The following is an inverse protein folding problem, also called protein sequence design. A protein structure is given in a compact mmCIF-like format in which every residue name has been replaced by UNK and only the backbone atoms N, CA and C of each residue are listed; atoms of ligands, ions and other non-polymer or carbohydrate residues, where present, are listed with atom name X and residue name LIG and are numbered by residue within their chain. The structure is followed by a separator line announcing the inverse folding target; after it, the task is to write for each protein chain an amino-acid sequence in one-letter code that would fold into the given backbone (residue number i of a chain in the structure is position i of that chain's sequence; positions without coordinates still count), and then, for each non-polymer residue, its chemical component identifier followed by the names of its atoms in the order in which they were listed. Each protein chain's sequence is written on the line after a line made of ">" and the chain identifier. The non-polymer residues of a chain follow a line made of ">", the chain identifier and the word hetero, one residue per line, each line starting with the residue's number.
data_IF_182196991525
#
_entry.id   IF_182196991525
#
_cell.length_a   1.000
_cell.length_b   1.000
_cell.length_c   1.000
_cell.angle_alpha   90.00
_cell.angle_beta   90.00
_cell.angle_gamma   90.00
#
_symmetry.space_group_name_H-M   'P 1'
#
loop_
_entity.id
_entity.type
_entity.pdbx_description
1 polymer ?
#
# COMPACT_ATOMS: atom_id res chain seq x y z
N UNK A 1 -12.70 -31.03 -29.02
CA UNK A 1 -12.05 -30.80 -27.66
C UNK A 1 -11.58 -29.94 -27.42
N UNK A 2 -11.60 -28.51 -27.20
CA UNK A 2 -10.86 -27.44 -27.24
C UNK A 2 -11.90 -26.67 -25.67
N UNK A 3 -12.02 -27.18 -24.53
CA UNK A 3 -12.15 -26.28 -23.77
C UNK A 3 -10.97 -25.59 -23.19
N UNK A 4 -11.15 -24.27 -22.64
CA UNK A 4 -10.99 -22.98 -22.01
C UNK A 4 -11.49 -22.20 -22.23
N UNK A 5 -12.58 -21.41 -21.36
CA UNK A 5 -13.30 -20.91 -21.11
C UNK A 5 -12.88 -19.91 -19.62
N UNK A 6 -12.87 -18.58 -19.69
CA UNK A 6 -12.94 -17.49 -18.45
C UNK A 6 -11.47 -17.40 -18.37
N UNK A 7 -11.03 -15.96 -18.19
CA UNK A 7 -10.90 -15.21 -17.07
C UNK A 7 -9.82 -13.51 -17.65
N UNK A 8 -10.18 -12.99 -16.64
CA UNK A 8 -9.52 -11.58 -16.88
C UNK A 8 -9.47 -10.42 -15.68
N UNK A 9 -8.22 -10.75 -15.39
CA UNK A 9 -7.84 -9.91 -14.06
C UNK A 9 -6.97 -8.69 -14.22
N UNK A 10 -7.52 -6.90 -13.97
CA UNK A 10 -7.30 -5.60 -14.28
C UNK A 10 -6.59 -4.64 -13.25
N UNK A 11 -5.52 -4.45 -13.83
CA UNK A 11 -4.53 -3.63 -13.05
C UNK A 11 -4.62 -2.36 -13.86
N UNK A 12 -5.05 -1.24 -13.05
CA UNK A 12 -5.33 0.00 -13.90
C UNK A 12 -4.13 0.71 -13.36
N UNK A 13 -3.07 0.91 -14.03
CA UNK A 13 -1.74 1.75 -14.38
C UNK A 13 -1.66 2.71 -14.87
N UNK A 14 -0.98 3.90 -14.69
CA UNK A 14 -0.88 5.21 -15.06
C UNK A 14 0.34 4.56 -15.79
N UNK A 15 0.70 4.40 -16.59
CA UNK A 15 1.58 4.47 -18.15
C UNK A 15 1.30 3.70 -19.20
N UNK A 16 1.38 4.44 -20.46
CA UNK A 16 1.32 3.82 -22.28
C UNK A 16 2.50 3.78 -21.89
N UNK A 17 3.20 2.56 -22.08
CA UNK A 17 4.95 1.99 -22.09
C UNK A 17 5.65 1.18 -20.69
N UNK A 18 4.58 -0.03 -20.56
CA UNK A 18 5.20 -0.89 -19.82
C UNK A 18 7.04 -1.16 -19.83
N UNK A 19 7.60 -0.27 -19.06
CA UNK A 19 8.80 -0.89 -19.08
C UNK A 19 8.90 -1.64 -17.67
N UNK A 20 9.79 -2.77 -17.81
CA UNK A 20 10.06 -4.08 -16.48
C UNK A 20 10.73 -3.27 -15.32
N UNK A 21 10.93 -1.91 -15.12
CA UNK A 21 11.33 -1.45 -13.87
C UNK A 21 10.08 -0.97 -13.07
N UNK A 22 8.77 -0.84 -13.32
CA UNK A 22 7.43 -0.54 -13.09
C UNK A 22 6.60 -1.63 -12.06
N UNK A 23 6.29 -1.73 -10.70
CA UNK A 23 5.51 -2.35 -9.95
C UNK A 23 4.63 -2.89 -10.68
N UNK A 24 3.66 -2.12 -11.13
CA UNK A 24 2.93 -2.34 -11.89
C UNK A 24 2.96 -3.29 -13.10
N UNK A 25 4.29 -3.22 -14.00
CA UNK A 25 4.72 -4.06 -14.36
C UNK A 25 5.15 -5.36 -13.90
N UNK A 26 5.51 -5.32 -13.29
CA UNK A 26 6.49 -6.52 -12.28
C UNK A 26 4.87 -7.34 -11.43
N UNK A 27 3.67 -6.39 -10.87
CA UNK A 27 2.90 -7.32 -10.16
C UNK A 27 2.09 -7.60 -10.92
N UNK A 28 1.81 -7.16 -12.96
CA UNK A 28 1.30 -7.97 -13.75
C UNK A 28 2.02 -9.25 -14.13
N UNK A 29 3.09 -9.04 -14.43
CA UNK A 29 3.89 -10.51 -14.33
C UNK A 29 3.94 -11.37 -13.81
N UNK A 30 4.11 -11.04 -12.20
CA UNK A 30 3.76 -11.86 -11.27
C UNK A 30 2.56 -12.64 -11.19
N UNK A 31 1.57 -11.93 -11.04
CA UNK A 31 0.68 -12.47 -11.19
C UNK A 31 0.24 -13.49 -12.57
N UNK A 32 0.60 -12.69 -14.04
CA UNK A 32 0.53 -14.31 -15.09
C UNK A 32 1.67 -15.04 -14.85
N UNK A 33 2.80 -15.22 -14.21
CA UNK A 33 3.22 -16.29 -13.59
C UNK A 33 2.54 -17.22 -12.71
N UNK A 34 1.38 -16.66 -11.96
CA UNK A 34 0.76 -17.60 -11.25
C UNK A 34 -0.14 -18.28 -11.83
N UNK A 35 -0.56 -17.84 -13.14
CA UNK A 35 -1.18 -18.52 -14.03
C UNK A 35 -2.91 -17.73 -13.85
N UNK A 36 -2.66 -16.35 -13.68
CA UNK A 36 -3.55 -15.43 -14.04
C UNK A 36 -3.71 -14.64 -15.10
N UNK A 37 -4.52 -14.36 -15.81
CA UNK A 37 -4.20 -13.32 -17.09
C UNK A 37 -4.70 -11.99 -17.00
N UNK A 38 -3.80 -10.89 -17.26
CA UNK A 38 -3.72 -9.80 -16.39
C UNK A 38 -4.05 -8.68 -17.54
N UNK A 39 -4.91 -7.89 -17.46
CA UNK A 39 -5.34 -6.81 -18.54
C UNK A 39 -4.50 -5.10 -18.06
N UNK A 40 -3.98 -4.39 -18.62
CA UNK A 40 -3.27 -3.20 -17.90
C UNK A 40 -4.43 -2.48 -18.73
N UNK A 41 -4.96 -1.38 -18.33
CA UNK A 41 -5.30 0.44 -18.74
C UNK A 41 -4.29 0.71 -17.91
N UNK A 42 -3.46 1.70 -19.04
CA UNK A 42 -2.48 2.78 -18.77
C UNK A 42 -3.13 4.00 -18.94
N UNK A 43 -2.96 4.83 -17.77
CA UNK A 43 -3.14 6.57 -17.95
C UNK A 43 -5.07 6.83 -18.36
N UNK A 44 -6.09 5.90 -18.05
CA UNK A 44 -7.10 5.72 -18.33
C UNK A 44 -7.78 7.22 -18.52
N UNK A 45 -8.63 7.98 -19.50
CA UNK A 45 -8.93 9.29 -19.62
C UNK A 45 -10.21 8.91 -17.85
N UNK A 46 -10.28 9.71 -17.42
CA UNK A 46 -11.01 9.67 -16.02
C UNK A 46 -12.14 10.61 -16.43
N UNK A 47 -12.77 11.38 -17.26
CA UNK A 47 -13.89 12.15 -17.56
C UNK A 47 -14.74 10.89 -18.18
N UNK A 48 -15.08 10.23 -18.37
CA UNK A 48 -15.75 8.90 -18.66
C UNK A 48 -15.80 7.58 -17.73
N UNK A 49 -16.19 6.46 -17.82
CA UNK A 49 -16.39 5.26 -17.38
C UNK A 49 -15.80 4.04 -18.60
N UNK A 50 -15.83 5.14 -19.59
CA UNK A 50 -16.30 4.15 -20.69
C UNK A 50 -14.23 3.66 -21.16
N UNK A 51 -13.07 4.11 -20.75
CA UNK A 51 -11.64 3.44 -20.80
C UNK A 51 -11.64 2.42 -19.94
N UNK A 52 -12.49 2.84 -18.80
CA UNK A 52 -12.22 1.85 -17.49
C UNK A 52 -12.95 0.50 -18.02
N UNK A 53 -13.92 0.36 -19.06
CA UNK A 53 -14.66 -0.88 -19.50
C UNK A 53 -13.99 -1.21 -20.97
N UNK A 54 -13.02 -0.93 -21.43
CA UNK A 54 -12.21 -1.42 -22.91
C UNK A 54 -11.78 -3.19 -23.05
N UNK A 55 -11.35 -3.16 -21.78
CA UNK A 55 -11.23 -4.87 -21.60
C UNK A 55 -12.30 -5.87 -21.69
N UNK A 56 -13.44 -5.35 -20.88
CA UNK A 56 -14.45 -5.63 -20.55
C UNK A 56 -14.97 -5.67 -19.10
N UNK A 57 -15.42 -7.16 -18.55
CA UNK A 57 -15.75 -6.91 -16.90
C UNK A 57 -14.59 -7.98 -16.40
N UNK A 58 -13.76 -7.54 -15.21
CA UNK A 58 -12.94 -7.95 -14.39
C UNK A 58 -13.94 -9.68 -13.77
N UNK A 59 -12.81 -10.54 -13.90
CA UNK A 59 -13.51 -11.71 -13.21
C UNK A 59 -13.85 -11.77 -11.39
N UNK A 60 -12.21 -11.48 -10.77
CA UNK A 60 -11.83 -11.66 -9.54
C UNK A 60 -12.01 -9.82 -8.85
N UNK A 61 -11.45 -8.72 -9.27
CA UNK A 61 -11.36 -7.46 -8.84
C UNK A 61 -10.89 -6.63 -9.95
N UNK A 62 -10.60 -5.34 -9.54
CA UNK A 62 -10.04 -4.40 -9.86
C UNK A 62 -8.99 -3.97 -9.03
N UNK A 63 -7.35 -3.88 -9.74
CA UNK A 63 -6.59 -3.34 -8.88
C UNK A 63 -6.16 -1.97 -9.18
N UNK A 64 -5.90 -0.91 -8.05
CA UNK A 64 -5.90 0.37 -8.95
C UNK A 64 -4.65 1.07 -8.13
N UNK A 65 -3.78 1.73 -8.95
CA UNK A 65 -2.33 2.78 -8.34
C UNK A 65 -2.52 4.45 -9.23
N UNK A 66 -2.11 5.47 -8.24
CA UNK A 66 -1.93 6.58 -9.06
C UNK A 66 -0.55 6.17 -9.74
N UNK A 67 0.24 4.96 -10.06
CA UNK A 67 1.66 4.68 -10.65
C UNK A 67 2.87 4.83 -9.71
N UNK A 68 3.70 5.39 -10.10
CA UNK A 68 4.86 4.97 -9.26
C UNK A 68 5.34 6.44 -8.18
N UNK A 69 4.53 7.15 -8.53
CA UNK A 69 4.68 8.94 -7.73
C UNK A 69 3.14 9.29 -7.34
N UNK A 70 3.29 9.46 -6.35
CA UNK A 70 1.54 9.94 -5.65
C UNK A 70 1.21 11.12 -6.99
N UNK A 71 -0.14 11.37 -7.68
CA UNK A 71 -0.82 12.20 -8.09
C UNK A 71 -0.58 13.28 -7.97
N UNK A 72 -0.53 13.98 -6.65
CA UNK A 72 -0.23 15.74 -6.18
C UNK A 72 1.17 15.65 -6.30
N UNK A 73 2.14 15.09 -6.21
CA UNK A 73 3.27 15.36 -6.15
C UNK A 73 4.17 15.66 -7.43
N UNK A 74 3.35 14.66 -8.17
CA UNK A 74 3.78 14.49 -9.75
C UNK A 74 3.59 16.16 -10.28
N UNK A 75 1.91 16.09 -9.94
CA UNK A 75 1.45 17.51 -10.56
C UNK A 75 1.75 19.24 -9.83
N UNK A 76 2.31 19.28 -8.86
CA UNK A 76 2.60 20.39 -8.06
C UNK A 76 4.34 20.38 -7.55
N UNK A 77 4.69 21.55 -7.42
CA UNK A 77 6.18 21.84 -6.83
C UNK A 77 5.54 21.69 -5.19
N UNK A 78 6.70 21.67 -4.34
CA UNK A 78 6.71 21.91 -2.74
C UNK A 78 5.69 23.59 -2.91
N UNK A 79 6.14 24.07 -3.49
CA UNK A 79 5.35 25.73 -3.33
C UNK A 79 4.30 25.61 -3.82
N UNK A 80 3.58 24.66 -4.44
CA UNK A 80 2.31 24.25 -5.29
C UNK A 80 1.89 25.16 -6.24
N UNK A 81 2.91 25.38 -6.83
CA UNK A 81 3.39 25.34 -8.27
C UNK A 81 2.94 24.02 -10.02
N UNK A 82 2.22 24.74 -10.94
CA UNK A 82 1.74 23.45 -11.61
C UNK A 82 3.26 23.19 -12.10
N UNK A 83 3.56 21.96 -12.50
CA UNK A 83 4.74 21.28 -13.04
C UNK A 83 4.03 21.21 -15.00
N UNK A 84 5.18 21.82 -15.69
CA UNK A 84 4.56 21.89 -16.89
C UNK A 84 4.86 20.54 -17.73
N UNK A 85 5.65 19.53 -17.14
CA UNK A 85 5.89 18.36 -17.05
C UNK A 85 5.93 17.36 -16.27
N UNK A 86 5.82 15.77 -16.83
CA UNK A 86 5.45 14.99 -15.83
C UNK A 86 6.49 13.20 -16.08
N UNK A 87 7.18 13.25 -15.54
CA UNK A 87 8.42 12.12 -16.15
C UNK A 87 7.75 10.63 -16.16
N UNK A 88 6.79 10.37 -15.92
CA UNK A 88 5.92 9.04 -15.97
C UNK A 88 5.33 9.44 -17.14
N UNK A 89 4.65 9.92 -17.35
CA UNK A 89 3.62 10.05 -19.12
C UNK A 89 4.16 10.04 -19.64
N UNK A 90 3.78 9.48 -21.36
CA UNK A 90 4.89 9.01 -21.94
C UNK A 90 4.82 10.61 -23.11
N UNK A 91 5.93 11.35 -23.37
CA UNK A 91 6.69 12.25 -24.42
C UNK A 91 6.61 13.24 -22.94
N UNK A 92 6.56 12.89 -21.58
CA UNK A 92 6.53 14.23 -20.75
C UNK A 92 5.42 14.89 -20.45
N UNK A 93 4.30 14.71 -21.20
CA UNK A 93 3.04 15.43 -21.38
C UNK A 93 2.53 15.38 -19.68
N UNK A 94 2.67 16.68 -19.20
CA UNK A 94 1.92 16.66 -18.19
C UNK A 94 0.21 17.06 -18.62
N UNK A 95 -0.35 16.51 -17.47
CA UNK A 95 -2.20 16.65 -17.46
C UNK A 95 -3.04 15.41 -17.50
N UNK A 96 -2.06 14.29 -17.72
CA UNK A 96 -2.51 13.33 -18.31
C UNK A 96 -2.86 12.34 -17.19
N UNK A 97 -3.17 12.75 -15.61
CA UNK A 97 -3.30 12.44 -14.82
C UNK A 97 -4.64 13.15 -13.53
N UNK A 98 -5.59 12.24 -12.70
CA UNK A 98 -6.03 13.26 -12.38
C UNK A 98 -5.48 13.40 -10.91
N UNK A 99 -5.44 14.69 -10.12
CA UNK A 99 -5.31 14.87 -9.17
C UNK A 99 -5.61 14.02 -7.94
N UNK A 100 -5.10 12.74 -7.21
CA UNK A 100 -5.46 12.13 -6.34
C UNK A 100 -6.39 10.81 -6.99
N UNK A 101 -5.61 10.40 -7.82
CA UNK A 101 -5.34 9.55 -8.72
C UNK A 101 -6.38 8.06 -8.30
N UNK A 102 -6.25 7.64 -7.16
CA UNK A 102 -6.79 6.40 -6.59
C UNK A 102 -8.00 6.80 -6.23
N UNK A 103 -8.33 8.00 -5.69
CA UNK A 103 -9.58 8.32 -5.42
C UNK A 103 -10.34 8.18 -6.74
N UNK A 104 -10.05 8.90 -7.88
CA UNK A 104 -10.97 9.10 -9.26
C UNK A 104 -11.02 7.73 -9.81
N UNK A 105 -10.19 7.30 -10.15
CA UNK A 105 -9.94 5.62 -10.49
C UNK A 105 -11.12 5.01 -9.74
N UNK A 106 -11.18 4.59 -8.82
CA UNK A 106 -11.66 3.87 -7.82
C UNK A 106 -13.01 4.23 -8.13
N UNK A 107 -13.61 5.16 -8.19
CA UNK A 107 -15.15 5.97 -8.81
C UNK A 107 -15.50 5.56 -9.74
N UNK A 108 -14.27 5.56 -11.28
CA UNK A 108 -14.85 5.34 -12.08
C UNK A 108 -15.20 3.68 -12.45
N UNK A 109 -13.99 2.92 -11.90
CA UNK A 109 -14.07 1.63 -11.58
C UNK A 109 -15.57 1.05 -11.59
N UNK A 110 -15.89 1.37 -10.10
CA UNK A 110 -17.04 1.51 -9.20
C UNK A 110 -18.85 1.84 -10.12
N UNK A 111 -17.86 2.83 -10.87
CA UNK A 111 -19.08 3.21 -12.31
C UNK A 111 -19.39 2.19 -13.04
N UNK A 112 -18.17 1.79 -13.53
CA UNK A 112 -18.34 0.85 -15.00
C UNK A 112 -19.11 -0.76 -13.93
N UNK A 113 -18.37 -1.18 -13.04
CA UNK A 113 -19.17 -2.03 -12.68
C UNK A 113 -19.20 -2.16 -10.98
N UNK A 114 -20.29 -1.72 -10.79
CA UNK A 114 -20.71 -1.89 -9.15
C UNK A 114 -20.46 -3.23 -8.31
N UNK A 115 -20.40 -4.34 -8.73
CA UNK A 115 -20.29 -5.54 -7.94
C UNK A 115 -19.20 -6.33 -8.08
N UNK A 116 -17.86 -5.87 -8.61
CA UNK A 116 -16.28 -6.15 -9.14
C UNK A 116 -15.63 -5.32 -7.35
N UNK A 117 -15.17 -5.76 -6.50
CA UNK A 117 -14.61 -6.02 -5.82
C UNK A 117 -12.99 -4.67 -6.27
N UNK A 118 -13.01 -3.70 -5.58
CA UNK A 118 -11.94 -3.04 -5.90
C UNK A 118 -11.16 -2.81 -5.01
N UNK A 119 -9.71 -3.36 -5.13
CA UNK A 119 -8.19 -3.29 -4.34
C UNK A 119 -7.50 -2.08 -5.03
N UNK A 120 -6.74 -1.34 -3.92
CA UNK A 120 -6.10 -0.32 -4.39
C UNK A 120 -4.69 -0.25 -3.57
N UNK A 121 -3.57 -0.22 -4.02
CA UNK A 121 -2.04 -0.13 -4.46
C UNK A 121 -1.31 0.97 -4.49
N UNK A 122 -0.14 0.70 -3.99
CA UNK A 122 0.98 1.66 -4.75
C UNK A 122 1.39 3.05 -3.50
N UNK A 123 2.27 3.83 -3.75
CA UNK A 123 2.56 4.37 -2.76
C UNK A 123 1.70 5.76 -2.51
N UNK A 124 1.09 6.22 -2.91
CA UNK A 124 -0.62 6.62 -2.97
C UNK A 124 -1.33 6.44 -1.78
N UNK A 125 -1.58 5.32 -2.27
CA UNK A 125 -2.60 4.31 -1.26
C UNK A 125 -2.15 4.03 0.56
N UNK A 126 -0.82 3.42 -0.49
CA UNK A 126 0.02 3.20 1.19
C UNK A 126 0.42 4.27 2.28
N UNK A 127 0.51 5.44 1.69
CA UNK A 127 0.43 6.84 2.41
C UNK A 127 -0.89 7.17 2.91
N UNK A 128 -2.20 7.02 2.66
CA UNK A 128 -3.08 7.74 2.51
C UNK A 128 -4.25 6.63 3.32
N UNK A 129 -3.58 5.79 4.23
CA UNK A 129 -3.62 4.48 4.43
C UNK A 129 -5.29 4.67 5.71
N UNK A 130 -4.10 5.71 6.38
CA UNK A 130 -4.86 5.99 7.61
C UNK A 130 -4.90 7.45 7.52
N UNK A 131 -5.34 7.94 8.81
CA UNK A 131 -6.09 9.44 8.84
C UNK A 131 -4.76 10.68 8.68
N UNK A 132 -4.33 11.03 7.92
CA UNK A 132 -3.15 12.16 7.39
C UNK A 132 -3.63 13.34 7.33
N UNK A 133 -2.49 14.73 7.31
CA UNK A 133 -2.58 15.64 7.24
C UNK A 133 -2.28 16.17 5.96
N UNK A 134 -3.22 16.57 4.89
CA UNK A 134 -3.23 16.67 3.77
C UNK A 134 -2.33 18.05 3.73
N UNK A 135 -1.71 18.27 3.24
CA UNK A 135 -0.62 19.49 2.81
C UNK A 135 -1.68 20.29 1.46
N UNK A 136 -2.07 19.98 0.85
CA UNK A 136 -2.72 20.87 -0.42
C UNK A 136 -4.22 21.02 0.25
N UNK A 137 -4.58 20.74 0.49
CA UNK A 137 -6.03 21.44 1.36
C UNK A 137 -5.83 21.67 2.79
N UNK A 138 -4.81 21.63 3.21
CA UNK A 138 -4.75 22.25 5.17
C UNK A 138 -5.17 21.68 5.69
N UNK A 139 -5.46 20.49 5.75
CA UNK A 139 -6.74 19.44 6.84
C UNK A 139 -6.39 18.10 6.68
N UNK A 140 -6.78 17.51 8.06
CA UNK A 140 -6.65 16.29 8.21
C UNK A 140 -7.74 15.94 7.35
N UNK A 141 -7.49 14.77 7.30
CA UNK A 141 -8.46 13.70 6.05
C UNK A 141 -8.35 12.17 6.53
N UNK A 142 -9.67 11.97 6.56
CA UNK A 142 -9.55 10.10 6.61
C UNK A 142 -8.82 9.50 5.90
N UNK A 143 -8.84 7.57 5.95
CA UNK A 143 -8.49 7.14 4.88
C UNK A 143 -9.06 7.45 3.70
N UNK A 144 -8.25 7.18 3.03
CA UNK A 144 -8.35 6.89 1.15
C UNK A 144 -9.66 5.61 1.11
N UNK A 145 -9.57 4.68 2.20
CA UNK A 145 -10.29 4.00 2.02
C UNK A 145 -11.74 4.35 2.02
N UNK A 146 -11.88 4.97 3.26
CA UNK A 146 -13.50 5.50 3.18
C UNK A 146 -13.88 6.35 2.51
N UNK A 147 -12.82 7.64 1.61
CA UNK A 147 -13.29 8.45 0.55
C UNK A 147 -13.80 7.39 -0.60
N UNK A 148 -12.87 7.05 -1.10
CA UNK A 148 -12.90 5.64 -2.59
C UNK A 148 -13.67 4.60 -2.44
N UNK A 149 -14.23 4.40 -1.46
CA UNK A 149 -15.30 3.25 -0.78
C UNK A 149 -14.28 1.72 -1.70
N UNK A 150 -13.33 1.72 -1.62
CA UNK A 150 -12.52 0.20 -2.13
C UNK A 150 -12.64 -0.64 -1.06
N UNK A 151 -12.67 -1.61 -1.81
CA UNK A 151 -12.73 -3.33 -0.17
C UNK A 151 -11.64 -3.22 0.27
N UNK A 152 -10.39 -3.04 -0.61
CA UNK A 152 -9.36 -3.60 0.45
C UNK A 152 -8.24 -2.53 -0.24
N UNK A 153 -7.36 -2.54 0.90
CA UNK A 153 -6.05 -1.66 -0.02
C UNK A 153 -4.73 -2.57 0.39
N UNK A 154 -3.78 -2.75 -0.55
CA UNK A 154 -2.29 -3.65 -0.16
C UNK A 154 -1.40 -2.23 0.30
N UNK A 155 -0.72 -2.14 1.15
CA UNK A 155 0.56 -1.42 1.28
C UNK A 155 1.89 -2.03 2.22
N UNK A 156 3.25 -0.82 1.81
CA UNK A 156 3.86 -1.86 1.99
C UNK A 156 4.82 -2.49 0.65
N UNK A 157 5.22 -3.95 1.04
CA UNK A 157 5.38 -5.03 -0.09
C UNK A 157 3.87 -5.36 -0.03
N UNK A 158 3.38 -5.08 -1.52
CA UNK A 158 2.37 -5.49 -2.07
C UNK A 158 2.28 -7.08 -2.57
N UNK A 159 3.23 -7.99 -3.10
CA UNK A 159 3.84 -8.82 -3.72
C UNK A 159 2.88 -10.09 -3.34
N UNK A 160 3.96 -10.16 -1.77
CA UNK A 160 3.05 -11.08 -1.63
C UNK A 160 1.61 -11.52 -1.05
N UNK A 161 0.55 -10.34 -0.58
CA UNK A 161 -0.67 -10.44 -0.26
C UNK A 161 -1.86 -10.22 -1.48
N UNK A 162 -0.94 -9.69 -2.68
CA UNK A 162 -1.51 -9.66 -3.98
C UNK A 162 -2.20 -11.41 -4.29
N UNK A 163 -0.82 -11.90 -4.16
CA UNK A 163 -1.16 -13.11 -4.95
C UNK A 163 -1.95 -14.01 -4.03
N UNK A 164 -2.33 -13.92 -2.42
CA UNK A 164 -2.44 -13.97 -1.80
C UNK A 164 -4.16 -14.13 -1.86
N UNK A 165 -4.47 -12.95 -2.02
CA UNK A 165 -5.76 -12.71 -2.26
C UNK A 165 -6.40 -13.19 -3.64
N UNK A 166 -5.40 -12.97 -4.60
CA UNK A 166 -5.66 -13.26 -5.99
C UNK A 166 -6.26 -15.04 -5.61
N UNK A 167 -5.71 -15.59 -5.72
CA UNK A 167 -6.20 -16.80 -5.12
C UNK A 167 -7.35 -17.31 -4.41
N UNK A 168 -7.64 -16.52 -3.28
CA UNK A 168 -8.49 -16.73 -2.76
C UNK A 168 -9.81 -16.24 -3.10
N UNK A 169 -9.59 -14.97 -3.94
CA UNK A 169 -10.77 -15.04 -4.69
C UNK A 169 -11.33 -15.83 -5.94
N UNK A 170 -9.94 -15.94 -6.46
CA UNK A 170 -10.57 -17.38 -7.50
C UNK A 170 -10.53 -18.33 -6.96
N UNK A 171 -10.65 -18.88 -5.97
CA UNK A 171 -11.45 -19.89 -4.90
C UNK A 171 -12.60 -19.73 -4.82
N UNK A 172 -13.39 -18.33 -5.11
CA UNK A 172 -14.43 -18.05 -4.72
C UNK A 172 -14.84 -17.65 -3.26
N UNK A 173 -13.72 -17.34 -2.53
CA UNK A 173 -13.97 -16.77 -1.34
C UNK A 173 -14.33 -15.20 -1.67
N UNK A 174 -15.48 -14.45 -0.90
CA UNK A 174 -15.71 -13.27 -1.31
C UNK A 174 -15.14 -11.98 -0.53
N UNK A 175 -14.55 -10.96 -1.14
CA UNK A 175 -13.32 -10.41 -0.52
C UNK A 175 -13.89 -9.80 0.93
N UNK A 176 -15.12 -9.73 1.32
CA UNK A 176 -15.31 -9.42 2.67
C UNK A 176 -15.14 -10.06 3.97
N UNK A 177 -14.72 -11.47 3.20
CA UNK A 177 -14.79 -12.48 4.46
C UNK A 177 -12.88 -12.37 4.51
N UNK A 178 -12.20 -12.05 3.54
CA UNK A 178 -10.80 -12.02 3.15
C UNK A 178 -10.06 -10.82 4.07
N UNK A 179 -9.98 -11.24 5.30
CA UNK A 179 -10.42 -10.14 6.53
C UNK A 179 -7.90 -10.44 7.35
N UNK A 180 -7.42 -11.86 7.02
CA UNK A 180 -7.15 -11.91 7.62
C UNK A 180 -5.26 -11.81 7.24
N UNK A 181 -5.10 -11.45 5.56
CA UNK A 181 -3.84 -11.07 5.50
C UNK A 181 -2.75 -10.21 5.62
N UNK A 182 -1.67 -10.63 5.68
CA UNK A 182 -0.99 -9.17 5.68
C UNK A 182 -0.69 -8.05 4.85
N UNK A 183 0.11 -6.99 5.62
CA UNK A 183 -0.03 -6.25 4.68
C UNK A 183 -1.73 -5.44 4.19
N UNK A 184 -2.76 -5.83 4.31
CA UNK A 184 -3.62 -5.34 3.84
C UNK A 184 -4.62 -3.92 5.08
N UNK A 185 -5.22 -3.43 4.54
CA UNK A 185 -6.07 -2.79 5.09
C UNK A 185 -7.09 -2.79 4.90
N UNK A 186 -8.59 -2.31 5.68
CA UNK A 186 -10.01 -2.84 5.39
C UNK A 186 -10.64 -2.13 6.49
N UNK A 187 -11.98 -1.96 5.77
CA UNK A 187 -12.88 -0.85 7.08
C UNK A 187 -13.96 -2.26 7.53
N UNK A 188 -13.77 -1.99 9.16
CA UNK A 188 -14.76 -2.94 9.69
C UNK A 188 -15.72 -2.43 10.30
N UNK A 189 -16.48 -2.96 10.38
CA UNK A 189 -17.99 -1.92 11.64
C UNK A 189 -17.40 -2.40 12.36
N UNK A 190 -16.71 -3.65 13.31
CA UNK A 190 -16.36 -3.92 14.54
C UNK A 190 -15.36 -4.20 14.92
N UNK A 191 -14.43 -4.07 15.96
CA UNK A 191 -12.94 -4.86 16.40
C UNK A 191 -13.25 -6.23 16.17
N UNK A 192 -11.92 -6.83 15.53
CA UNK A 192 -12.26 -8.19 15.18
C UNK A 192 -11.61 -8.93 16.54
N UNK A 193 -12.30 -10.30 16.76
CA UNK A 193 -11.70 -10.98 17.89
C UNK A 193 -9.92 -11.05 18.00
N UNK A 194 -9.71 -10.30 19.44
CA UNK A 194 -8.48 -10.36 19.57
C UNK A 194 -7.70 -9.43 18.91
N UNK A 195 -8.49 -8.23 18.16
CA UNK A 195 -7.52 -7.13 18.51
C UNK A 195 -8.43 -6.16 18.92
N UNK A 196 -7.46 -4.95 19.71
CA UNK A 196 -7.80 -4.17 20.55
C UNK A 196 -7.25 -2.86 19.86
N UNK A 197 -8.51 -1.35 19.69
CA UNK A 197 -8.28 -0.56 19.40
C UNK A 197 -6.87 0.20 20.30
N UNK A 198 -6.18 1.07 19.64
CA UNK A 198 -4.90 2.12 19.36
C UNK A 198 -5.53 3.33 20.02
N UNK A 199 -5.47 3.81 21.09
CA UNK A 199 -5.92 5.18 21.13
C UNK A 199 -4.59 6.19 20.63
N UNK A 200 -4.82 6.62 19.59
CA UNK A 200 -4.32 7.79 18.91
C UNK A 200 -4.38 8.98 19.26
N UNK A 201 -4.72 9.35 19.97
CA UNK A 201 -5.04 10.49 20.51
C UNK A 201 -3.62 11.19 21.37
N UNK A 202 -3.02 10.57 22.17
CA UNK A 202 -1.78 10.31 22.55
C UNK A 202 -0.63 10.13 21.88
N UNK A 203 0.25 11.28 21.49
CA UNK A 203 1.42 11.16 20.74
C UNK A 203 2.06 10.13 21.57
N UNK A 204 3.33 9.38 20.69
CA UNK A 204 4.08 9.01 21.30
C UNK A 204 4.78 9.61 21.11
N UNK A 205 5.59 9.55 22.85
CA UNK A 205 6.80 10.74 23.18
C UNK A 205 7.72 9.51 22.59
N UNK A 206 8.81 10.31 21.41
CA UNK A 206 10.04 9.34 21.32
C UNK A 206 10.74 9.17 22.87
N UNK A 207 10.95 7.88 22.81
CA UNK A 207 11.70 7.30 24.15
C UNK A 207 13.02 8.07 23.71
N UNK A 208 13.97 7.81 24.97
CA UNK A 208 15.47 7.97 24.94
C UNK A 208 16.35 7.62 23.65
N UNK A 209 16.89 8.05 22.30
CA UNK A 209 17.00 7.85 21.18
C UNK A 209 18.54 7.76 21.63
N UNK A 210 18.88 6.33 21.69
CA UNK A 210 20.28 5.53 21.93
C UNK A 210 21.05 6.47 21.25
N UNK A 211 22.24 7.14 21.32
CA UNK A 211 22.97 7.91 20.45
C UNK A 211 23.66 6.55 19.54
N UNK A 212 23.03 6.78 17.92
CA UNK A 212 23.86 6.03 17.13
C UNK A 212 25.32 6.18 17.34
N UNK A 213 26.00 4.59 17.09
CA UNK A 213 27.40 4.95 17.39
C UNK A 213 27.57 5.56 15.84
N UNK A 214 28.61 6.73 15.68
CA UNK A 214 29.12 7.23 14.61
C UNK A 214 29.95 5.96 13.79
N UNK A 215 29.58 5.02 12.89
CA UNK A 215 30.10 4.75 11.61
C UNK A 215 31.91 4.72 11.34
N UNK A 216 32.08 5.81 11.98
CA UNK A 216 33.52 6.25 11.57
C UNK A 216 34.31 7.01 12.85
N UNK A 217 33.88 6.49 14.17
CA UNK A 217 34.15 7.29 15.30
C UNK A 217 35.38 6.83 15.66
N UNK A 218 36.10 7.39 16.48
CA UNK A 218 37.28 7.41 16.71
C UNK A 218 37.40 5.77 17.76
N UNK A 219 36.09 5.60 19.10
CA UNK A 219 35.78 4.56 19.42
C UNK A 219 35.41 3.12 19.17
N UNK A 220 35.89 2.92 17.24
CA UNK A 220 35.81 1.56 16.69
C UNK A 220 36.53 0.57 17.44
N UNK A 221 36.87 -0.62 17.84
CA UNK A 221 37.09 -1.50 18.15
C UNK A 221 38.65 -1.85 17.30
N UNK A 222 38.62 -1.31 15.58
CA UNK A 222 39.44 -1.75 14.69
C UNK A 222 40.63 -0.11 14.45
N UNK A 223 40.12 0.58 14.99
CA UNK A 223 40.98 2.35 14.73
C UNK A 223 42.34 2.58 15.35
N UNK A 224 42.54 1.03 16.28
CA UNK A 224 43.84 0.76 16.96
C UNK A 224 44.15 -0.57 16.90
N UNK A 225 45.49 -1.42 16.06
CA UNK A 225 45.61 -2.80 16.18
C UNK A 225 46.35 -3.21 17.14
N UNK A 226 45.30 -2.54 19.07
CA UNK A 226 45.77 -2.91 19.53
C UNK A 226 44.86 -3.66 20.28
N UNK A 227 45.28 -5.22 20.63
CA UNK A 227 44.30 -6.06 21.19
C UNK A 227 43.63 -5.55 22.78
N UNK A 228 42.23 -5.25 22.32
CA UNK A 228 41.71 -4.85 23.31
C UNK A 228 41.28 -6.26 24.21
N UNK A 229 42.16 -6.43 25.45
CA UNK A 229 42.02 -7.08 26.31
C UNK A 229 39.88 -7.09 27.01
N UNK A 230 39.40 -8.28 26.76
CA UNK A 230 37.68 -8.72 26.93
C UNK A 230 37.56 -7.76 28.30
N UNK A 231 36.88 -6.80 29.15
CA UNK A 231 36.28 -5.87 29.69
C UNK A 231 35.36 -6.84 30.58
N UNK A 232 35.87 -7.14 31.48
CA UNK A 232 35.83 -8.35 33.05
C UNK A 232 34.49 -7.68 33.23
N UNK A 233 33.49 -8.28 32.78
CA UNK A 233 31.94 -7.60 33.36
C UNK A 233 31.69 -8.55 35.05
N UNK A 234 32.28 -7.63 35.54
CA UNK A 234 31.30 -7.91 36.89
C UNK A 234 29.46 -8.82 36.80
N UNK A 235 29.36 -9.31 37.18
CA UNK A 235 28.16 -10.09 36.91
C UNK A 235 27.61 -9.20 37.94
N UNK A 236 26.61 -8.61 37.09
CA UNK A 236 25.02 -7.89 38.16
C UNK A 236 24.00 -9.21 38.17
N UNK A 237 23.62 -9.45 38.82
CA UNK A 237 22.04 -10.26 39.28
C UNK A 237 21.21 -9.68 38.39
N UNK A 238 21.13 -9.95 36.96
CA UNK A 238 20.20 -9.00 36.24
C UNK A 238 18.78 -10.38 36.71
N UNK A 239 17.62 -9.38 37.66
CA UNK A 239 16.92 -10.16 37.71
C UNK A 239 15.67 -10.58 36.68
N UNK A 240 16.17 -11.35 35.66
CA UNK A 240 15.36 -12.21 34.72
C UNK A 240 13.90 -12.02 34.94
N UNK A 241 13.36 -10.64 34.67
CA UNK A 241 11.83 -10.48 34.71
C UNK A 241 11.45 -11.41 33.03
N UNK A 242 10.70 -12.46 33.61
CA UNK A 242 10.11 -13.26 32.32
C UNK A 242 9.59 -11.83 31.37
N UNK A 243 10.32 -12.55 30.02
CA UNK A 243 9.61 -11.16 29.21
C UNK A 243 7.77 -10.84 29.23
N UNK A 244 7.18 -10.03 29.57
CA UNK A 244 6.05 -9.45 29.75
C UNK A 244 5.32 -10.18 28.33
N UNK A 245 4.75 -10.65 28.16
CA UNK A 245 4.06 -11.19 27.02
C UNK A 245 3.45 -10.13 26.48
N UNK A 246 4.68 -9.67 24.85
CA UNK A 246 3.91 -9.34 24.14
C UNK A 246 2.55 -9.73 23.61
N UNK A 247 1.50 -9.42 24.08
CA UNK A 247 0.18 -9.46 23.09
C UNK A 247 0.82 -9.10 21.78
N UNK A 248 1.18 -9.61 20.90
CA UNK A 248 0.84 -9.88 19.54
C UNK A 248 -0.75 -9.39 19.42
N UNK A 249 -1.20 -8.73 19.55
CA UNK A 249 -2.12 -7.49 19.70
C UNK A 249 -1.77 -7.12 17.99
N UNK A 250 -2.53 -7.66 17.06
CA UNK A 250 -2.75 -7.10 15.09
C UNK A 250 -3.54 -5.84 16.15
N UNK A 251 -3.34 -4.65 15.80
CA UNK A 251 -3.27 -3.59 15.94
C UNK A 251 -4.15 -2.82 15.01
N UNK A 252 -5.46 -2.11 15.68
CA UNK A 252 -6.32 -1.79 15.00
C UNK A 252 -6.31 0.08 15.40
N UNK A 253 -6.75 0.77 14.54
CA UNK A 253 -6.24 2.36 14.37
C UNK A 253 -8.01 3.11 13.93
N UNK A 254 -8.29 3.57 14.81
CA UNK A 254 -10.00 3.92 14.75
C UNK A 254 -10.25 5.19 14.28
N UNK A 255 -11.40 6.23 13.68
CA UNK A 255 -12.18 6.63 13.52
C UNK A 255 -13.00 5.90 12.60
N UNK A 256 -12.61 4.66 11.82
CA UNK A 256 -13.43 3.60 11.65
C UNK A 256 -12.65 2.88 11.75
N UNK A 257 -13.09 1.40 12.16
CA UNK A 257 -12.37 0.34 12.62
C UNK A 257 -11.77 -0.34 11.19
N UNK A 258 -10.36 0.43 11.43
CA UNK A 258 -9.32 0.15 10.21
C UNK A 258 -8.86 -1.16 10.80
N UNK A 259 -8.43 -2.29 9.89
CA UNK A 259 -7.53 -2.89 10.29
C UNK A 259 -6.42 -2.53 9.32
N UNK A 260 -5.21 -2.72 9.76
CA UNK A 260 -3.98 -2.52 9.67
C UNK A 260 -3.07 -4.60 10.13
N UNK A 261 -2.39 -5.14 9.42
CA UNK A 261 -1.62 -6.17 9.76
C UNK A 261 -0.27 -5.95 9.04
N UNK A 262 0.87 -5.44 9.84
CA UNK A 262 2.05 -5.08 9.11
C UNK A 262 2.73 -6.31 9.50
N UNK A 263 3.52 -7.01 8.06
CA UNK A 263 4.28 -7.91 8.31
C UNK A 263 5.89 -7.18 9.09
N UNK A 264 6.39 -8.10 10.05
CA UNK A 264 7.73 -8.27 10.15
C UNK A 264 8.69 -8.95 9.31
#
# INVERSE_FOLDING_TARGET
>A
MAGIAATSFWLLATRMSITPSFGMAICGRMLEAQGFRVGIIAQPDWSSKDDFMRLGKPNLFFGVTAGNMDSMINRYTADRRLRHDDAYTPDNVAGKRPDRATLVYTQRCKEAWKDVPVILGGIEASLRRTAHYDYWSDTVRRSVLVDSKADMLMFGNGERPLVEVAHRLAMGEPISEIRDVRNTAIIVKEALPGWSGVDSTRLDTPGKIDPIPHPYGEDLPCADNKPVAPKKQEAKAVTVQPPRPETVGKNLRVAAFFRESEGR
#
